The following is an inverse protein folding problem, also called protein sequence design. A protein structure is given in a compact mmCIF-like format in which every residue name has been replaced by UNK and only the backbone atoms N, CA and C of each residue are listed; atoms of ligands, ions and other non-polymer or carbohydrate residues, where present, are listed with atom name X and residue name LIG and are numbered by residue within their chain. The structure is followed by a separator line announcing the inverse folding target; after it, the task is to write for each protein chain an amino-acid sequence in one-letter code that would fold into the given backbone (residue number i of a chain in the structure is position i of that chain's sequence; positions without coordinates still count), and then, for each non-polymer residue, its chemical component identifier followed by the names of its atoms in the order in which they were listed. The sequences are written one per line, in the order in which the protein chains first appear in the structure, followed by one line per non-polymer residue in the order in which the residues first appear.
data_IF_548912762833
#
_entry.id   IF_548912762833
#
_cell.length_a   1.000
_cell.length_b   1.000
_cell.length_c   1.000
_cell.angle_alpha   90.00
_cell.angle_beta   90.00
_cell.angle_gamma   90.00
#
_symmetry.space_group_name_H-M   'P 1'
#
loop_
_entity.id
_entity.type
_entity.pdbx_description
1 polymer ?
#
# COMPACT_ATOMS: atom_id res chain seq x y z
N UNK A 1 7.44 1.14 66.82
CA UNK A 1 8.17 0.43 66.38
C UNK A 1 7.94 1.36 65.25
N UNK A 2 8.68 2.67 64.74
CA UNK A 2 10.12 2.86 64.22
C UNK A 2 10.00 2.66 62.86
N UNK A 3 9.79 3.75 61.95
CA UNK A 3 11.19 4.50 61.43
C UNK A 3 11.03 3.61 60.10
N UNK A 4 11.73 4.16 59.15
CA UNK A 4 11.79 5.25 58.62
C UNK A 4 12.20 5.53 56.94
N UNK A 5 12.48 6.31 55.73
CA UNK A 5 12.26 6.18 54.55
C UNK A 5 13.67 5.78 54.21
N UNK A 6 13.83 5.52 52.78
CA UNK A 6 15.74 5.74 52.28
C UNK A 6 15.75 5.34 50.62
N UNK A 7 15.60 6.68 50.21
CA UNK A 7 16.41 5.90 48.30
C UNK A 7 17.88 6.07 48.47
N UNK A 8 18.00 4.93 47.65
CA UNK A 8 19.12 4.93 47.44
C UNK A 8 19.76 5.01 46.02
N UNK A 9 20.20 5.72 44.96
CA UNK A 9 20.45 5.84 43.90
C UNK A 9 21.71 5.56 43.77
N UNK A 10 22.12 4.25 42.48
CA UNK A 10 23.80 4.10 42.42
C UNK A 10 23.58 4.19 41.07
N UNK A 11 24.76 4.71 40.52
CA UNK A 11 25.41 4.72 39.03
C UNK A 11 26.64 3.94 39.66
N UNK A 12 26.88 3.07 38.52
CA UNK A 12 28.29 2.10 38.12
C UNK A 12 28.16 2.20 36.94
N UNK A 13 29.23 2.45 36.10
CA UNK A 13 29.66 2.58 34.58
C UNK A 13 31.22 1.18 34.73
N UNK A 14 30.95 0.31 33.91
CA UNK A 14 31.96 -0.52 33.03
C UNK A 14 32.24 -1.90 34.02
N UNK A 15 31.88 -2.88 32.93
CA UNK A 15 32.75 -3.79 33.38
C UNK A 15 32.07 -5.22 32.25
N UNK A 16 33.50 -5.49 31.68
CA UNK A 16 33.11 -6.43 30.45
C UNK A 16 32.64 -7.44 30.89
N UNK A 17 31.99 -8.43 29.81
CA UNK A 17 32.12 -9.81 30.23
C UNK A 17 32.36 -10.32 28.84
N UNK A 18 33.87 -10.82 28.29
CA UNK A 18 34.27 -12.13 27.75
C UNK A 18 33.79 -13.27 28.25
N UNK A 19 33.51 -14.34 27.79
CA UNK A 19 33.79 -15.89 27.50
C UNK A 19 32.57 -16.54 27.04
N UNK A 20 33.18 -16.61 25.45
CA UNK A 20 33.69 -18.26 24.94
C UNK A 20 32.44 -18.92 24.57
N UNK A 21 32.39 -19.82 23.48
CA UNK A 21 31.60 -20.81 22.85
C UNK A 21 31.99 -22.09 23.46
N UNK A 22 31.10 -22.67 23.74
CA UNK A 22 30.76 -24.24 24.02
C UNK A 22 29.80 -24.71 23.18
N UNK A 23 30.11 -25.35 21.87
CA UNK A 23 28.55 -25.97 21.22
C UNK A 23 28.26 -27.56 21.96
N UNK A 24 27.02 -27.56 22.40
CA UNK A 24 26.02 -28.79 22.28
C UNK A 24 24.70 -29.01 23.27
N UNK A 25 24.07 -29.83 22.34
CA UNK A 25 23.66 -30.84 21.32
C UNK A 25 22.65 -30.79 20.56
N UNK A 26 22.72 -31.45 19.15
CA UNK A 26 21.22 -31.94 18.38
C UNK A 26 20.46 -32.45 18.86
N UNK A 27 19.56 -31.95 19.05
CA UNK A 27 18.13 -32.87 19.37
C UNK A 27 17.38 -33.60 17.96
N UNK A 28 17.91 -34.80 17.66
CA UNK A 28 17.02 -35.27 16.69
C UNK A 28 15.73 -35.84 17.14
N UNK A 29 14.88 -35.05 16.87
CA UNK A 29 13.53 -35.78 16.57
C UNK A 29 12.88 -36.57 15.29
N UNK A 30 12.43 -37.52 15.58
CA UNK A 30 11.98 -38.57 14.52
C UNK A 30 10.22 -38.93 14.64
N UNK A 31 9.86 -38.25 13.44
CA UNK A 31 8.09 -38.65 13.29
C UNK A 31 7.28 -38.86 13.99
N UNK A 32 5.99 -38.51 13.51
CA UNK A 32 4.85 -38.94 14.23
C UNK A 32 3.91 -37.79 14.56
N UNK A 33 3.63 -36.91 13.63
CA UNK A 33 2.10 -35.95 13.53
C UNK A 33 1.97 -35.89 12.06
N UNK A 34 0.96 -36.77 11.29
CA UNK A 34 0.74 -37.04 10.42
C UNK A 34 -0.68 -36.54 10.65
N UNK A 35 -1.22 -35.54 10.98
CA UNK A 35 -2.77 -35.11 10.78
C UNK A 35 -3.00 -34.52 9.17
N UNK A 36 -4.15 -35.14 8.74
CA UNK A 36 -4.37 -34.80 7.28
C UNK A 36 -4.66 -33.72 7.25
N UNK A 37 -3.65 -33.37 6.46
CA UNK A 37 -4.42 -31.81 5.92
C UNK A 37 -5.36 -31.28 5.32
N UNK A 38 -6.46 -30.71 5.98
CA UNK A 38 -7.92 -30.36 5.49
C UNK A 38 -7.82 -29.46 5.17
N UNK A 39 -7.54 -29.03 3.71
CA UNK A 39 -7.86 -27.77 2.90
C UNK A 39 -9.33 -27.58 3.01
N UNK A 40 -9.29 -26.46 3.27
CA UNK A 40 -10.77 -25.92 2.71
C UNK A 40 -10.97 -26.71 1.40
N UNK A 41 -12.23 -26.79 1.27
CA UNK A 41 -13.19 -27.41 0.23
C UNK A 41 -12.88 -26.31 -0.31
N UNK A 42 -12.29 -26.68 -1.97
CA UNK A 42 -12.13 -26.23 -2.91
C UNK A 42 -13.03 -25.47 -3.27
N UNK A 43 -13.42 -24.30 -3.34
CA UNK A 43 -14.10 -23.48 -4.25
C UNK A 43 -14.18 -23.84 -5.32
N UNK A 44 -15.45 -23.94 -5.95
CA UNK A 44 -15.62 -24.82 -7.07
C UNK A 44 -15.07 -23.92 -8.56
N UNK A 45 -13.84 -23.00 -8.44
CA UNK A 45 -13.03 -22.59 -9.84
C UNK A 45 -12.33 -23.97 -10.10
N UNK A 46 -12.92 -24.61 -11.53
CA UNK A 46 -12.68 -25.52 -12.07
C UNK A 46 -11.30 -24.71 -12.30
N UNK A 47 -9.97 -25.78 -12.56
CA UNK A 47 -8.62 -25.08 -13.11
C UNK A 47 -8.93 -24.31 -14.67
N UNK A 48 -8.74 -23.43 -14.58
CA UNK A 48 -9.14 -22.35 -15.74
C UNK A 48 -8.66 -22.84 -16.83
N UNK A 49 -8.54 -23.67 -17.36
CA UNK A 49 -8.33 -24.21 -18.58
C UNK A 49 -8.41 -23.05 -19.77
N UNK A 50 -7.25 -22.46 -19.77
CA UNK A 50 -7.05 -21.99 -20.76
C UNK A 50 -6.96 -22.22 -22.31
N UNK A 51 -8.24 -22.07 -22.66
CA UNK A 51 -8.32 -22.05 -24.29
C UNK A 51 -8.61 -20.84 -24.44
N UNK A 52 -7.54 -20.04 -24.50
CA UNK A 52 -7.37 -18.66 -25.38
C UNK A 52 -7.02 -19.37 -26.89
N UNK A 53 -8.25 -18.43 -27.12
CA UNK A 53 -8.47 -18.63 -28.63
C UNK A 53 -7.63 -18.05 -29.58
N UNK A 54 -6.70 -18.84 -30.61
CA UNK A 54 -5.57 -18.73 -31.26
C UNK A 54 -5.41 -17.28 -32.28
N UNK A 55 -6.56 -16.13 -32.10
CA UNK A 55 -6.93 -15.68 -32.33
C UNK A 55 -6.15 -13.98 -31.76
N UNK A 56 -5.14 -13.61 -31.73
CA UNK A 56 -4.28 -12.37 -31.91
C UNK A 56 -4.79 -11.87 -29.88
N UNK A 57 -4.03 -12.73 -29.14
CA UNK A 57 -4.25 -11.88 -27.68
C UNK A 57 -2.74 -11.15 -27.57
N UNK A 58 -3.03 -10.17 -28.04
CA UNK A 58 -1.19 -9.36 -27.11
C UNK A 58 -1.63 -9.08 -26.10
N UNK A 59 -0.13 -9.67 -25.66
CA UNK A 59 -0.05 -10.00 -24.57
C UNK A 59 -0.12 -8.68 -23.86
N UNK A 60 -0.76 -8.78 -22.23
CA UNK A 60 -0.56 -7.83 -21.36
C UNK A 60 0.89 -6.66 -21.79
N UNK A 61 1.77 -7.08 -21.79
CA UNK A 61 3.16 -6.70 -21.81
C UNK A 61 3.40 -5.96 -23.05
N UNK A 62 2.75 -6.28 -24.37
CA UNK A 62 2.23 -6.17 -25.63
C UNK A 62 1.66 -4.68 -25.76
N UNK A 63 0.21 -4.66 -24.76
CA UNK A 63 -0.53 -3.16 -24.94
C UNK A 63 0.28 -2.22 -23.82
N UNK A 64 0.63 -2.88 -22.57
CA UNK A 64 1.68 -1.60 -22.08
C UNK A 64 2.24 -1.23 -23.00
N UNK A 65 3.52 -1.97 -23.64
CA UNK A 65 4.66 -1.72 -24.67
C UNK A 65 4.58 -0.06 -25.85
N UNK A 66 3.02 -0.59 -26.05
CA UNK A 66 2.25 0.18 -27.04
C UNK A 66 1.81 2.05 -26.25
N UNK A 67 1.79 2.26 -25.24
CA UNK A 67 1.41 2.90 -24.21
C UNK A 67 2.95 4.38 -24.20
N UNK A 68 2.86 5.43 -25.28
CA UNK A 68 3.77 5.73 -25.00
C UNK A 68 4.12 6.75 -23.73
N UNK A 69 5.19 6.51 -23.72
CA UNK A 69 5.10 7.63 -22.18
C UNK A 69 5.01 8.70 -22.41
N UNK A 70 4.50 9.40 -21.46
CA UNK A 70 3.92 11.24 -21.87
C UNK A 70 5.44 11.76 -21.41
N UNK A 71 5.63 12.42 -22.17
CA UNK A 71 6.86 13.24 -21.95
C UNK A 71 6.83 14.36 -20.56
N UNK A 72 7.83 14.22 -19.84
CA UNK A 72 8.13 14.77 -18.17
C UNK A 72 7.99 16.14 -18.77
N UNK A 73 7.15 16.94 -18.44
CA UNK A 73 6.58 18.37 -17.94
C UNK A 73 6.53 18.83 -16.70
N UNK A 74 7.50 19.92 -16.57
CA UNK A 74 7.83 20.38 -15.19
C UNK A 74 6.34 21.19 -14.13
N UNK A 75 5.50 21.08 -15.34
CA UNK A 75 4.19 21.93 -15.13
C UNK A 75 3.32 21.40 -13.96
N UNK A 76 2.85 19.68 -14.67
CA UNK A 76 2.41 19.28 -13.86
C UNK A 76 2.77 18.72 -12.59
N UNK A 77 4.28 18.49 -12.36
CA UNK A 77 4.78 18.01 -11.37
C UNK A 77 4.48 19.33 -10.54
N UNK A 78 4.49 20.04 -10.62
CA UNK A 78 4.49 21.61 -10.05
C UNK A 78 2.88 22.19 -9.25
N UNK A 79 2.13 21.00 -10.42
CA UNK A 79 0.45 21.43 -9.85
C UNK A 79 -0.20 20.54 -9.11
N UNK A 80 0.75 19.07 -8.80
CA UNK A 80 0.50 18.23 -8.03
C UNK A 80 1.02 18.55 -6.38
N UNK A 81 2.40 19.05 -6.84
CA UNK A 81 3.13 19.67 -5.52
C UNK A 81 1.57 20.73 -4.97
N UNK A 82 1.43 21.44 -5.33
CA UNK A 82 0.53 22.57 -5.16
C UNK A 82 -0.89 22.10 -4.90
N UNK A 83 -1.48 20.89 -5.19
CA UNK A 83 -2.70 20.03 -4.56
C UNK A 83 -2.08 19.35 -3.28
N UNK A 84 -1.41 19.33 -3.24
CA UNK A 84 -0.83 18.02 -1.95
C UNK A 84 -0.90 18.90 -0.77
N UNK A 85 -0.31 20.32 -1.08
CA UNK A 85 0.14 21.52 0.21
C UNK A 85 -1.30 21.94 0.53
N UNK A 86 -2.43 21.96 -0.79
CA UNK A 86 -3.68 22.53 -0.55
C UNK A 86 -4.09 21.71 0.49
N UNK A 87 -4.38 20.34 0.76
CA UNK A 87 -4.65 19.28 1.46
C UNK A 87 -4.28 18.48 2.51
N UNK A 88 -3.02 18.81 2.60
CA UNK A 88 -2.08 18.67 3.50
C UNK A 88 -2.28 18.88 5.27
N UNK A 89 -3.42 20.29 5.43
CA UNK A 89 -4.32 20.21 6.44
C UNK A 89 -5.70 19.48 6.34
N UNK A 90 -5.94 19.62 5.20
CA UNK A 90 -7.51 18.96 5.10
C UNK A 90 -8.20 18.34 6.10
N UNK A 91 -9.11 19.14 7.50
CA UNK A 91 -9.76 18.21 8.14
C UNK A 91 -11.47 18.46 7.93
N UNK A 92 -11.81 18.32 6.50
CA UNK A 92 -12.86 18.22 6.10
C UNK A 92 -14.15 16.98 6.60
N UNK A 93 -13.54 15.93 6.82
CA UNK A 93 -14.49 14.62 7.55
C UNK A 93 -13.48 14.18 8.69
N UNK A 94 -14.40 13.25 9.34
CA UNK A 94 -13.54 12.79 10.12
C UNK A 94 -12.53 11.56 10.07
N UNK A 95 -11.72 11.34 9.28
CA UNK A 95 -10.62 10.67 8.70
C UNK A 95 -9.41 11.61 8.81
N UNK A 96 -9.67 13.10 8.87
CA UNK A 96 -9.07 13.96 8.50
C UNK A 96 -8.25 14.58 10.05
N UNK A 97 -9.09 14.07 11.07
CA UNK A 97 -9.05 14.69 12.43
C UNK A 97 -8.14 13.37 13.48
N UNK A 98 -8.25 11.92 12.53
CA UNK A 98 -7.00 11.04 13.16
C UNK A 98 -5.91 10.38 12.81
N UNK A 99 -5.83 10.78 11.31
CA UNK A 99 -4.67 10.71 10.77
C UNK A 99 -3.75 10.97 11.08
N UNK A 100 -2.88 9.81 11.16
CA UNK A 100 -1.36 10.61 11.38
C UNK A 100 -0.06 11.36 10.07
N UNK A 101 -1.05 11.06 8.60
CA UNK A 101 -0.54 11.52 7.67
C UNK A 101 -1.23 11.93 6.87
N UNK A 102 -1.34 12.52 6.02
CA UNK A 102 -1.93 12.48 4.47
C UNK A 102 -1.34 11.88 3.27
N UNK A 103 -1.93 10.72 3.01
CA UNK A 103 -1.61 9.40 2.24
C UNK A 103 -2.46 9.85 1.00
N UNK A 104 -1.37 11.16 -0.31
CA UNK A 104 -1.74 11.94 -0.97
C UNK A 104 -2.39 11.05 -2.49
N UNK A 105 -0.92 10.47 -2.38
CA UNK A 105 -0.56 9.85 -4.14
C UNK A 105 1.03 10.07 -4.32
N UNK A 106 1.55 8.76 -4.77
CA UNK A 106 2.55 9.10 -5.32
C UNK A 106 3.01 8.47 -6.89
N UNK A 107 4.25 8.71 -7.17
CA UNK A 107 4.42 8.01 -8.80
C UNK A 107 4.61 9.43 -9.84
N UNK A 108 4.58 8.77 -11.14
CA UNK A 108 5.38 9.91 -12.01
C UNK A 108 4.06 10.81 -12.41
N UNK A 109 4.37 12.48 -12.49
CA UNK A 109 3.06 12.88 -12.72
C UNK A 109 2.30 13.02 -13.78
N UNK A 110 3.05 12.50 -14.80
CA UNK A 110 2.49 11.96 -15.92
C UNK A 110 2.46 10.74 -16.54
N UNK A 111 1.87 9.80 -14.81
CA UNK A 111 2.08 8.53 -15.38
C UNK A 111 0.77 8.02 -16.66
N UNK A 112 0.75 6.99 -17.45
CA UNK A 112 0.35 6.64 -18.32
C UNK A 112 -0.69 5.72 -17.39
N UNK A 113 -0.30 5.23 -16.46
CA UNK A 113 -0.95 4.18 -15.48
C UNK A 113 -1.46 5.01 -14.08
N UNK A 114 -2.28 4.89 -13.79
CA UNK A 114 -2.66 5.02 -12.40
C UNK A 114 -3.50 3.94 -11.56
N UNK A 115 -3.16 3.78 -10.69
CA UNK A 115 -3.82 2.90 -9.79
C UNK A 115 -4.19 3.37 -8.58
N UNK A 116 -5.36 3.12 -8.41
CA UNK A 116 -6.32 3.39 -7.24
C UNK A 116 -6.87 2.83 -6.46
N UNK A 117 -6.59 2.81 -4.88
CA UNK A 117 -6.85 1.79 -3.69
C UNK A 117 -8.09 2.28 -3.35
N UNK A 118 -8.41 1.57 -2.00
CA UNK A 118 -9.54 2.19 -0.78
C UNK A 118 -8.94 3.13 -0.49
N UNK A 119 -7.65 2.89 0.68
CA UNK A 119 -8.08 3.90 1.33
C UNK A 119 -6.16 3.34 2.05
N UNK A 120 -5.39 4.68 2.81
CA UNK A 120 -4.06 4.26 3.86
C UNK A 120 -4.70 3.08 4.68
N UNK A 121 -3.73 2.11 4.69
CA UNK A 121 -3.62 1.40 6.19
C UNK A 121 -2.81 1.75 7.10
N UNK A 122 -2.38 1.27 8.41
CA UNK A 122 -1.44 1.75 9.36
C UNK A 122 0.16 2.03 8.87
N UNK A 123 0.61 1.31 7.93
CA UNK A 123 2.09 1.57 7.33
C UNK A 123 1.92 2.77 6.33
N UNK A 124 0.96 2.55 5.68
CA UNK A 124 0.94 4.11 4.89
C UNK A 124 0.64 5.41 5.53
N UNK A 125 -0.12 5.30 6.75
CA UNK A 125 -0.58 6.33 7.26
C UNK A 125 0.71 6.87 8.41
N UNK A 126 1.15 5.81 8.59
CA UNK A 126 2.54 6.28 9.16
C UNK A 126 3.83 6.86 8.61
N UNK A 127 3.68 6.46 7.28
CA UNK A 127 5.01 6.95 6.75
C UNK A 127 4.30 7.85 5.31
N UNK A 128 2.50 8.83 4.96
CA UNK A 128 2.74 9.63 4.46
C UNK A 128 2.29 8.75 3.06
N UNK A 129 2.77 7.85 2.72
CA UNK A 129 2.93 7.20 1.57
C UNK A 129 2.26 5.98 0.73
N UNK A 130 1.56 5.95 0.05
CA UNK A 130 0.62 4.67 -0.39
C UNK A 130 1.02 3.50 -0.80
N UNK A 131 0.60 2.54 -0.17
CA UNK A 131 0.52 1.03 -0.49
C UNK A 131 2.08 0.89 -0.61
N UNK A 132 2.83 0.82 0.69
CA UNK A 132 3.93 0.48 1.63
C UNK A 132 4.18 -0.94 2.22
N UNK A 133 2.98 -1.05 2.69
CA UNK A 133 2.47 -2.02 3.91
C UNK A 133 3.00 -3.59 2.92
N UNK A 134 2.34 -4.60 3.17
CA UNK A 134 2.77 -6.02 2.38
C UNK A 134 2.02 -5.87 1.53
N UNK A 135 0.56 -5.60 1.44
CA UNK A 135 -0.21 -5.06 0.25
C UNK A 135 0.36 -4.65 -0.91
N UNK A 136 1.17 -3.61 -0.37
CA UNK A 136 1.85 -2.53 -1.23
C UNK A 136 3.19 -3.09 -2.01
N UNK A 137 4.25 -3.80 -1.00
CA UNK A 137 5.05 -5.22 -1.95
C UNK A 137 4.71 -5.78 -3.31
N UNK A 138 3.07 -6.25 -2.73
CA UNK A 138 2.70 -7.41 -3.45
C UNK A 138 2.52 -6.32 -5.20
N UNK A 139 2.06 -5.31 -4.73
CA UNK A 139 2.00 -4.55 -6.19
C UNK A 139 2.83 -4.34 -6.66
N UNK A 140 3.64 -3.68 -5.83
CA UNK A 140 5.02 -3.46 -6.50
C UNK A 140 5.93 -4.64 -7.31
N UNK A 141 5.65 -6.07 -6.81
CA UNK A 141 5.98 -6.86 -7.72
C UNK A 141 4.90 -7.08 -8.47
N UNK A 142 4.13 -7.18 -8.79
CA UNK A 142 3.23 -7.41 -9.66
C UNK A 142 3.56 -6.28 -11.07
N UNK A 143 3.80 -4.42 -10.65
CA UNK A 143 4.10 -3.91 -11.32
C UNK A 143 5.39 -4.15 -12.25
N UNK A 144 6.36 -4.92 -11.58
CA UNK A 144 7.45 -4.83 -12.20
C UNK A 144 7.70 -6.34 -13.15
N UNK A 145 6.85 -7.32 -12.78
CA UNK A 145 6.85 -8.17 -13.80
C UNK A 145 6.43 -8.04 -14.77
N UNK A 146 5.69 -6.64 -14.89
CA UNK A 146 4.77 -6.26 -16.18
C UNK A 146 5.83 -4.86 -17.29
N UNK A 147 7.51 -5.05 -16.18
CA UNK A 147 8.76 -5.08 -17.00
C UNK A 147 8.29 -2.88 -16.69
N UNK A 148 7.41 -2.63 -15.97
CA UNK A 148 7.41 -1.01 -15.65
C UNK A 148 7.71 -1.15 -14.17
N UNK A 149 9.06 0.18 -13.59
CA UNK A 149 9.18 0.22 -12.34
C UNK A 149 7.94 1.42 -11.67
N UNK A 150 7.95 1.25 -9.95
CA UNK A 150 6.52 1.83 -9.47
C UNK A 150 6.70 3.18 -9.64
N UNK A 151 7.76 3.84 -9.97
CA UNK A 151 7.69 5.30 -9.97
C UNK A 151 7.62 5.64 -11.20
N UNK A 152 7.38 5.06 -12.68
CA UNK A 152 6.78 4.89 -13.87
C UNK A 152 5.00 5.73 -13.60
N UNK A 153 4.48 5.14 -12.93
CA UNK A 153 2.72 4.88 -12.36
C UNK A 153 3.03 5.84 -11.49
N UNK A 154 1.70 6.04 -11.16
CA UNK A 154 1.30 7.09 -10.10
C UNK A 154 -0.20 6.47 -9.15
N UNK A 155 0.01 6.39 -8.33
CA UNK A 155 -0.49 5.29 -7.22
C UNK A 155 -1.24 6.05 -6.33
N UNK A 156 -2.42 6.25 -5.94
CA UNK A 156 -2.87 6.87 -4.62
C UNK A 156 -4.30 5.69 -4.52
N UNK A 157 -5.21 6.35 -3.81
CA UNK A 157 -6.17 6.07 -2.86
C UNK A 157 -7.63 6.81 -3.34
N UNK A 158 -8.93 6.19 -2.81
CA UNK A 158 -10.08 7.09 -2.72
C UNK A 158 -10.35 8.06 -1.47
N UNK A 159 -9.85 7.27 -0.38
CA UNK A 159 -9.93 8.25 0.39
C UNK A 159 -7.98 8.66 0.79
N UNK A 160 -7.90 9.96 1.55
CA UNK A 160 -6.58 9.95 1.30
C UNK A 160 -6.22 10.19 3.28
N UNK A 161 -7.02 9.47 3.79
CA UNK A 161 -6.70 9.32 5.15
C UNK A 161 -6.95 7.80 5.71
N UNK A 162 -6.05 7.66 6.90
CA UNK A 162 -7.05 5.97 7.49
C UNK A 162 -7.69 5.82 7.40
N UNK A 163 -9.20 5.12 7.24
CA UNK A 163 -10.10 5.12 8.07
C UNK A 163 -9.89 3.85 9.60
N UNK A 164 -10.62 4.28 10.60
CA UNK A 164 -10.46 3.87 12.03
C UNK A 164 -10.39 2.19 11.95
N UNK A 165 -9.48 1.07 12.37
CA UNK A 165 -9.28 -0.30 12.47
C UNK A 165 -9.30 -0.61 11.24
N UNK A 166 -9.17 0.54 9.86
CA UNK A 166 -9.09 -0.14 8.34
C UNK A 166 -10.15 -0.76 7.77
N UNK A 167 -11.09 -0.15 8.33
CA UNK A 167 -12.72 -0.60 8.10
C UNK A 167 -12.91 0.06 6.64
N UNK A 168 -13.90 -0.17 5.92
CA UNK A 168 -14.23 0.35 4.37
C UNK A 168 -14.48 2.27 5.04
N UNK A 169 -14.58 2.91 3.89
CA UNK A 169 -14.59 4.17 4.20
C UNK A 169 -16.10 4.53 3.74
N UNK A 170 -16.49 5.18 4.84
CA UNK A 170 -18.42 5.74 4.56
C UNK A 170 -18.45 6.68 2.76
N UNK A 171 -19.61 6.23 2.39
CA UNK A 171 -20.13 7.27 1.66
C UNK A 171 -19.89 8.92 1.72
N UNK A 172 -19.98 9.21 3.31
CA UNK A 172 -19.88 10.94 3.29
C UNK A 172 -17.97 10.76 3.37
N UNK A 173 -17.46 9.70 3.92
CA UNK A 173 -15.90 10.59 3.64
C UNK A 173 -15.44 10.01 2.26
N UNK A 174 -15.87 8.87 1.22
CA UNK A 174 -15.64 9.13 -0.16
C UNK A 174 -15.81 10.30 -0.84
N UNK A 175 -17.33 10.95 -0.83
CA UNK A 175 -17.29 12.28 -1.27
C UNK A 175 -17.04 13.20 -0.85
N UNK A 176 -16.51 13.44 0.58
CA UNK A 176 -15.12 14.07 0.95
C UNK A 176 -13.99 14.86 0.13
N UNK A 177 -13.40 13.31 -0.04
CA UNK A 177 -11.86 13.11 -0.50
C UNK A 177 -12.02 13.23 -2.27
N UNK A 178 -13.33 12.87 -2.33
CA UNK A 178 -13.47 12.80 -3.89
C UNK A 178 -12.85 13.65 -5.19
N UNK A 179 -13.11 15.17 -4.37
CA UNK A 179 -12.47 16.21 -5.19
C UNK A 179 -10.96 16.20 -5.63
N UNK A 180 -10.63 15.49 -4.21
CA UNK A 180 -9.25 15.23 -4.58
C UNK A 180 -8.86 14.32 -5.75
N UNK A 181 -8.93 13.32 -5.81
CA UNK A 181 -9.28 11.94 -6.76
C UNK A 181 -9.15 12.62 -7.95
N UNK A 182 -10.38 13.66 -8.25
CA UNK A 182 -10.77 14.03 -9.67
C UNK A 182 -9.55 14.78 -10.16
N UNK A 183 -9.30 16.09 -9.39
CA UNK A 183 -8.12 17.12 -9.54
C UNK A 183 -7.06 15.97 -9.91
N UNK A 184 -6.38 14.72 -8.82
CA UNK A 184 -5.44 13.68 -9.42
C UNK A 184 -5.58 13.26 -10.57
N UNK A 185 -6.30 12.86 -11.15
CA UNK A 185 -6.73 12.39 -12.71
C UNK A 185 -7.06 13.63 -13.64
N UNK A 186 -7.36 14.24 -13.24
CA UNK A 186 -7.27 15.61 -14.33
C UNK A 186 -5.30 15.94 -14.55
N UNK A 187 -5.00 15.92 -13.68
CA UNK A 187 -3.68 16.68 -13.48
C UNK A 187 -2.76 15.29 -14.34
N UNK A 188 -3.15 14.20 -13.90
CA UNK A 188 -2.02 12.87 -14.01
C UNK A 188 -2.25 12.74 -15.46
N UNK A 189 -3.52 12.83 -15.65
CA UNK A 189 -4.52 12.74 -17.45
C UNK A 189 -4.03 10.83 -17.81
N UNK A 190 -4.00 9.91 -16.89
CA UNK A 190 -4.01 9.03 -17.32
C UNK A 190 -4.49 7.85 -17.92
N UNK A 191 -3.68 7.08 -19.07
CA UNK A 191 -4.55 6.65 -20.11
C UNK A 191 -5.45 5.65 -20.28
N UNK A 192 -5.09 5.23 -18.65
CA UNK A 192 -5.44 3.37 -18.01
C UNK A 192 -5.74 3.64 -16.09
N UNK A 193 -6.56 3.31 -16.22
CA UNK A 193 -6.56 3.45 -14.34
C UNK A 193 -7.28 1.89 -13.74
N UNK A 194 -6.34 1.78 -12.92
CA UNK A 194 -6.42 -0.16 -12.25
C UNK A 194 -7.22 0.41 -10.83
N UNK A 195 -8.40 -0.13 -10.79
CA UNK A 195 -9.05 0.03 -9.97
C UNK A 195 -8.78 -0.92 -8.66
N UNK A 196 -8.09 -1.09 -7.76
CA UNK A 196 -8.10 -2.03 -6.32
C UNK A 196 -8.97 -2.73 -5.36
N UNK A 197 -9.52 -3.13 -5.86
CA UNK A 197 -11.07 -4.04 -5.11
C UNK A 197 -12.19 -3.11 -5.51
N UNK A 198 -13.31 -3.61 -4.25
CA UNK A 198 -14.58 -3.22 -4.58
C UNK A 198 -14.80 -2.15 -4.28
N UNK A 199 -14.36 -1.27 -3.57
CA UNK A 199 -14.55 0.34 -3.47
C UNK A 199 -13.97 1.11 -4.09
N UNK A 200 -12.82 1.31 -4.49
CA UNK A 200 -12.50 2.10 -6.06
C UNK A 200 -13.47 1.45 -7.13
N UNK A 201 -13.65 0.43 -7.22
CA UNK A 201 -14.61 -0.34 -8.83
C UNK A 201 -15.55 0.62 -8.68
N UNK A 202 -16.54 0.52 -7.15
CA UNK A 202 -18.03 0.58 -7.62
C UNK A 202 -18.07 2.53 -7.61
N UNK A 203 -16.96 3.22 -6.90
CA UNK A 203 -16.61 4.54 -7.08
C UNK A 203 -16.40 5.10 -8.27
N UNK A 204 -15.98 4.43 -8.92
CA UNK A 204 -15.39 5.06 -10.60
C UNK A 204 -15.92 4.53 -11.58
N UNK A 205 -16.89 3.45 -11.28
CA UNK A 205 -17.45 2.49 -13.01
C UNK A 205 -19.15 2.80 -12.45
N UNK A 206 -19.48 3.23 -13.18
CA UNK A 206 -21.28 3.54 -13.56
C UNK A 206 -21.78 1.56 -13.43
#
# INVERSE_FOLDING_TARGET
MICAETEITVKHEGANYKLAAQTQPVLNINDENKHPRIYPPSTGISPFKEELSSSKQQTVTEAFAQIPPQQKTTENNYSLTKLADKYNSCQKCELGKTRTNLVFGQGFPQATVMFIGEGPGADEDSQGAPFVGRAGRLLTKMINTLGIERQDVYITNIVKCRPPENRNPTPAEISCCMPILKQQIELVNPKLIVTLGNVPSKTLIP
#
